data_IF_527397936706
#
_entry.id   IF_527397936706
#
_cell.length_a   1.000
_cell.length_b   1.000
_cell.length_c   1.000
_cell.angle_alpha   90.00
_cell.angle_beta   90.00
_cell.angle_gamma   90.00
#
_symmetry.space_group_name_H-M   'P 1'
#
loop_
_entity.id
_entity.type
_entity.pdbx_description
1 polymer ?
#
# COMPACT_ATOMS: atom_id res chain seq x y z
N UNK A 1 -8.62 6.02 -15.51
CA UNK A 1 -8.42 4.50 -14.86
C UNK A 1 -9.58 4.58 -13.70
N UNK A 2 -10.54 3.03 -14.02
CA UNK A 2 -11.44 2.97 -12.94
C UNK A 2 -10.62 2.30 -11.37
N UNK A 3 -11.15 2.70 -10.24
CA UNK A 3 -10.58 2.84 -9.03
C UNK A 3 -11.14 2.21 -7.77
N UNK A 4 -10.94 1.05 -7.13
CA UNK A 4 -11.98 0.54 -6.12
C UNK A 4 -12.27 1.70 -4.97
N UNK A 5 -11.17 2.36 -4.60
CA UNK A 5 -10.94 3.86 -3.64
C UNK A 5 -12.07 4.50 -4.18
N UNK A 6 -12.67 5.08 -5.66
CA UNK A 6 -14.02 5.95 -5.79
C UNK A 6 -15.16 5.28 -4.85
N UNK A 7 -15.28 4.23 -4.54
CA UNK A 7 -16.36 3.47 -3.41
C UNK A 7 -16.37 4.08 -1.97
N UNK A 8 -15.44 4.17 -1.68
CA UNK A 8 -15.03 4.64 -0.10
C UNK A 8 -14.89 6.02 0.12
N UNK A 9 -14.21 7.00 -1.35
CA UNK A 9 -14.62 7.85 -1.19
C UNK A 9 -16.21 9.09 -1.23
N UNK A 10 -17.16 7.72 -1.93
CA UNK A 10 -18.26 8.23 -2.40
C UNK A 10 -19.19 8.07 -0.60
N UNK A 11 -18.74 6.75 0.04
CA UNK A 11 -18.98 6.37 0.82
C UNK A 11 -18.73 7.47 2.18
N UNK A 12 -17.71 7.61 1.82
CA UNK A 12 -17.01 8.46 2.92
C UNK A 12 -18.23 10.33 2.78
N UNK A 13 -18.13 10.81 1.60
CA UNK A 13 -18.68 11.77 1.25
C UNK A 13 -20.23 11.96 1.56
N UNK A 14 -20.98 10.67 1.73
CA UNK A 14 -22.30 10.14 1.99
C UNK A 14 -22.71 10.45 3.54
N UNK A 15 -21.48 9.55 4.33
CA UNK A 15 -21.90 9.40 5.52
C UNK A 15 -21.79 10.95 5.85
N UNK A 16 -22.78 11.21 6.93
CA UNK A 16 -23.28 12.05 7.99
C UNK A 16 -22.38 12.14 8.73
N UNK A 17 -21.79 13.54 9.01
CA UNK A 17 -20.81 13.70 10.16
C UNK A 17 -19.36 13.08 9.54
N UNK A 18 -19.03 12.98 8.39
CA UNK A 18 -18.11 12.57 7.91
C UNK A 18 -16.75 13.95 8.28
N UNK A 19 -15.56 13.38 8.41
CA UNK A 19 -14.30 14.39 8.90
C UNK A 19 -13.82 14.66 7.72
N UNK A 20 -12.84 15.87 7.39
CA UNK A 20 -11.76 16.27 6.75
C UNK A 20 -11.01 14.69 6.42
N UNK A 21 -10.98 14.52 5.72
CA UNK A 21 -10.22 13.17 4.91
C UNK A 21 -8.72 13.33 4.55
N UNK A 22 -7.94 12.33 5.08
CA UNK A 22 -6.50 12.23 4.63
C UNK A 22 -6.24 10.46 3.80
N UNK A 23 -5.64 11.29 2.54
CA UNK A 23 -5.45 10.17 1.64
C UNK A 23 -4.45 9.96 1.33
N UNK A 24 -3.43 8.89 2.00
CA UNK A 24 -2.56 8.48 2.34
C UNK A 24 -2.07 7.60 0.97
N UNK A 25 -0.93 7.36 0.71
CA UNK A 25 -0.49 6.26 0.00
C UNK A 25 1.34 6.53 -0.72
N UNK A 26 1.83 5.47 -1.23
CA UNK A 26 3.10 5.83 -1.89
C UNK A 26 3.35 6.83 -2.95
N UNK A 27 4.36 7.29 -3.22
CA UNK A 27 4.37 8.24 -4.58
C UNK A 27 4.00 7.56 -5.38
N UNK A 28 3.14 8.36 -6.87
CA UNK A 28 2.79 8.01 -7.84
C UNK A 28 1.80 6.47 -8.21
N UNK A 29 1.27 6.19 -6.70
CA UNK A 29 0.17 5.33 -6.70
C UNK A 29 -1.03 6.14 -7.27
N UNK A 30 -1.30 7.96 -7.61
CA UNK A 30 -2.67 8.09 -8.35
C UNK A 30 -3.32 9.14 -7.18
N UNK A 31 -2.86 9.53 -6.09
CA UNK A 31 -3.59 10.22 -5.01
C UNK A 31 -4.29 11.68 -5.97
N UNK A 32 -3.29 12.65 -6.02
CA UNK A 32 -4.19 13.84 -7.19
C UNK A 32 -5.05 13.46 -7.92
N UNK A 33 -4.57 12.60 -9.05
CA UNK A 33 -5.88 12.46 -9.87
C UNK A 33 -6.95 11.65 -9.91
N UNK A 34 -6.76 11.03 -8.34
CA UNK A 34 -8.05 10.65 -8.05
C UNK A 34 -8.94 11.28 -7.49
N UNK A 35 -8.73 12.11 -6.60
CA UNK A 35 -9.11 12.84 -6.12
C UNK A 35 -9.61 14.39 -6.75
N UNK A 36 -9.00 14.55 -8.10
CA UNK A 36 -9.51 15.66 -8.58
C UNK A 36 -10.78 15.14 -9.70
N UNK A 37 -10.64 13.31 -10.23
CA UNK A 37 -11.73 12.86 -10.85
C UNK A 37 -13.08 12.70 -9.80
N UNK A 38 -12.75 12.60 -8.87
CA UNK A 38 -13.36 12.56 -7.55
C UNK A 38 -14.22 13.76 -7.65
N UNK A 39 -13.71 15.32 -7.50
CA UNK A 39 -13.94 16.28 -7.41
C UNK A 39 -15.33 16.40 -8.98
N UNK A 40 -14.65 16.55 -10.03
CA UNK A 40 -15.21 16.29 -11.57
C UNK A 40 -16.55 15.76 -11.57
N UNK A 41 -16.37 14.59 -11.18
CA UNK A 41 -17.40 13.20 -10.87
C UNK A 41 -18.70 13.78 -9.77
N UNK A 42 -18.30 14.29 -8.75
CA UNK A 42 -19.37 13.82 -7.49
C UNK A 42 -19.43 15.33 -6.87
N UNK A 43 -18.91 16.51 -7.24
CA UNK A 43 -19.06 17.65 -6.81
C UNK A 43 -19.13 18.50 -8.11
N UNK A 44 -20.00 20.14 -7.29
CA UNK A 44 -20.17 21.20 -8.45
C UNK A 44 -19.13 21.33 -9.13
N UNK A 45 -18.18 22.07 -8.41
CA UNK A 45 -17.15 22.31 -8.49
C UNK A 45 -15.98 21.68 -7.35
N UNK A 46 -14.16 22.01 -7.47
CA UNK A 46 -13.16 21.77 -6.58
C UNK A 46 -12.28 22.87 -6.76
N UNK A 47 -11.33 23.11 -5.40
CA UNK A 47 -9.72 23.81 -5.48
C UNK A 47 -9.13 22.79 -5.26
N UNK A 48 -7.86 22.55 -6.19
CA UNK A 48 -7.05 22.02 -5.92
C UNK A 48 -5.58 22.96 -5.04
N UNK A 49 -5.16 22.55 -4.31
CA UNK A 49 -4.06 23.67 -3.60
C UNK A 49 -2.67 22.27 -3.72
N UNK A 50 -1.93 22.22 -4.18
CA UNK A 50 -0.29 21.85 -4.76
C UNK A 50 0.48 22.54 -3.46
N UNK A 51 0.89 22.09 -2.39
CA UNK A 51 1.55 22.55 -1.28
C UNK A 51 3.36 22.96 -1.69
N UNK A 52 3.08 21.91 -2.53
CA UNK A 52 4.69 21.65 -2.97
C UNK A 52 5.13 23.45 -4.11
N UNK A 53 4.05 23.29 -4.87
CA UNK A 53 4.03 23.96 -5.96
C UNK A 53 3.98 25.49 -5.66
N UNK A 54 2.80 26.08 -4.75
CA UNK A 54 2.32 27.32 -4.22
C UNK A 54 2.92 27.66 -2.69
N UNK A 55 3.99 28.50 -2.96
CA UNK A 55 4.70 28.98 -1.49
C UNK A 55 3.71 29.92 -0.96
N UNK A 56 3.55 31.19 -1.78
CA UNK A 56 1.93 31.92 -1.16
C UNK A 56 1.19 31.41 -0.10
N UNK A 57 0.73 29.64 -0.98
CA UNK A 57 -0.58 29.08 0.58
C UNK A 57 0.08 28.47 1.56
N UNK A 58 1.33 27.97 1.35
CA UNK A 58 2.31 27.33 2.09
C UNK A 58 2.48 28.54 3.82
N UNK A 59 2.88 29.84 2.76
CA UNK A 59 3.61 31.29 3.87
C UNK A 59 1.86 31.44 4.33
N UNK A 60 1.44 31.24 3.40
CA UNK A 60 -0.40 32.22 4.11
C UNK A 60 -0.64 30.91 5.43
N UNK A 61 -0.56 29.63 5.30
CA UNK A 61 -1.34 28.58 6.20
C UNK A 61 -0.14 28.85 7.69
N UNK A 62 1.17 28.90 7.33
CA UNK A 62 1.86 28.81 8.26
C UNK A 62 1.80 30.04 9.43
N UNK A 63 1.09 31.19 9.12
CA UNK A 63 0.06 32.40 9.68
C UNK A 63 -0.93 32.49 10.10
N UNK A 64 -1.94 31.43 9.20
CA UNK A 64 -3.53 31.77 9.41
C UNK A 64 -3.82 30.42 8.87
N UNK A 65 -4.70 29.87 10.10
CA UNK A 65 -5.05 28.45 9.98
C UNK A 65 -6.65 28.34 10.21
N UNK A 66 -7.23 29.65 10.53
CA UNK A 66 -8.45 30.22 10.90
C UNK A 66 -9.50 29.94 9.64
N UNK A 67 -10.46 28.95 9.37
CA UNK A 67 -11.01 28.35 8.33
C UNK A 67 -12.11 28.94 7.44
N UNK A 68 -12.65 30.02 7.99
CA UNK A 68 -13.01 30.88 6.90
C UNK A 68 -12.36 32.10 6.29
N UNK A 69 -11.11 32.47 6.87
CA UNK A 69 -10.00 33.09 5.65
C UNK A 69 -9.31 32.00 5.03
N UNK A 70 -9.17 30.77 5.64
CA UNK A 70 -8.41 29.92 4.54
C UNK A 70 -9.41 30.01 3.53
N UNK A 71 -10.73 29.80 3.46
CA UNK A 71 -11.78 29.87 2.46
C UNK A 71 -11.48 30.95 1.41
N UNK A 72 -11.82 32.09 2.40
CA UNK A 72 -11.56 33.52 1.73
C UNK A 72 -10.43 34.02 0.70
N UNK A 73 -9.34 33.23 1.23
CA UNK A 73 -8.20 33.39 0.80
C UNK A 73 -8.08 32.43 -0.91
N UNK A 74 -8.25 31.26 -0.66
CA UNK A 74 -8.65 30.33 -1.64
C UNK A 74 -9.67 30.72 -2.71
N UNK A 75 -10.63 31.47 -2.32
CA UNK A 75 -11.78 32.30 -3.16
C UNK A 75 -11.12 33.32 -3.72
N UNK A 76 -10.10 33.67 -3.08
CA UNK A 76 -9.64 34.96 -4.38
C UNK A 76 -8.73 34.36 -5.22
N UNK A 77 -7.77 33.61 -4.60
CA UNK A 77 -6.83 33.01 -5.50
C UNK A 77 -7.08 32.21 -6.60
N UNK A 78 -8.17 31.52 -6.33
CA UNK A 78 -8.45 30.61 -7.77
C UNK A 78 -10.03 31.13 -8.30
N UNK A 79 -10.31 32.40 -8.22
CA UNK A 79 -12.14 33.30 -8.62
C UNK A 79 -12.66 32.20 -8.13
N UNK A 80 -13.03 31.66 -7.58
CA UNK A 80 -13.90 30.39 -7.52
C UNK A 80 -14.82 30.13 -6.03
N UNK A 81 -16.38 30.58 -6.02
CA UNK A 81 -16.84 29.85 -4.52
C UNK A 81 -16.80 28.80 -4.35
N UNK A 82 -16.00 28.78 -2.98
CA UNK A 82 -16.27 27.41 -2.01
C UNK A 82 -17.54 27.81 -1.56
N UNK A 83 -18.61 26.47 -1.45
CA UNK A 83 -19.59 26.51 -0.86
C UNK A 83 -19.76 25.09 0.00
N UNK A 84 -20.55 25.11 1.07
CA UNK A 84 -20.86 23.99 1.88
C UNK A 84 -21.23 22.86 0.97
N UNK A 85 -20.68 21.52 0.96
CA UNK A 85 -20.89 20.26 0.27
C UNK A 85 -21.14 19.90 -1.17
N UNK A 86 -21.23 21.24 -1.71
CA UNK A 86 -20.70 21.54 -3.43
C UNK A 86 -19.82 21.86 -3.75
N UNK A 87 -18.63 22.18 -3.12
CA UNK A 87 -17.22 22.57 -3.08
C UNK A 87 -16.02 21.11 -2.65
N UNK A 88 -15.57 20.33 -3.48
CA UNK A 88 -14.17 19.79 -2.77
C UNK A 88 -13.05 20.83 -2.66
N UNK A 89 -12.68 20.61 -1.26
CA UNK A 89 -11.06 21.53 -1.42
C UNK A 89 -10.34 20.10 -1.12
N UNK A 90 -9.08 20.71 -2.26
CA UNK A 90 -7.86 19.54 -2.20
C UNK A 90 -6.91 19.80 -1.70
N UNK A 91 -6.33 19.42 -0.59
CA UNK A 91 -4.82 20.07 0.14
C UNK A 91 -4.01 18.73 -0.66
N UNK A 92 -3.36 19.22 -1.51
CA UNK A 92 -2.51 18.06 -2.03
C UNK A 92 -0.59 18.22 -1.50
N UNK A 93 -0.13 16.94 -1.18
CA UNK A 93 1.28 17.07 -0.78
C UNK A 93 1.49 18.12 0.71
N UNK A 94 0.38 17.84 1.53
CA UNK A 94 0.36 17.86 2.96
C UNK A 94 1.58 18.30 3.99
N UNK A 95 2.38 16.95 3.61
CA UNK A 95 3.76 16.83 4.16
C UNK A 95 4.53 18.14 4.24
N UNK A 96 4.16 18.75 3.01
CA UNK A 96 5.44 19.70 2.84
C UNK A 96 4.76 20.91 3.97
N UNK A 97 3.74 21.27 4.51
CA UNK A 97 3.12 21.93 5.52
C UNK A 97 2.30 21.87 6.69
N UNK A 98 3.08 21.23 7.27
CA UNK A 98 2.76 20.55 8.89
C UNK A 98 1.03 21.72 9.80
N UNK A 99 1.43 22.90 9.46
CA UNK A 99 0.25 23.63 9.83
C UNK A 99 -0.89 23.38 9.29
N UNK A 100 -1.03 23.25 7.75
CA UNK A 100 -2.08 22.59 6.68
C UNK A 100 -2.78 21.61 7.79
N UNK A 101 -2.03 20.58 8.55
CA UNK A 101 -2.56 19.61 9.01
C UNK A 101 -3.73 19.92 10.64
N UNK A 102 -3.01 20.87 11.16
CA UNK A 102 -3.55 21.13 12.11
C UNK A 102 -4.93 22.18 11.63
N UNK A 103 -4.64 22.47 10.55
CA UNK A 103 -6.34 23.28 10.04
C UNK A 103 -7.07 22.44 9.64
N UNK A 104 -7.27 21.24 9.40
CA UNK A 104 -7.80 20.38 9.45
C UNK A 104 -8.87 20.03 10.62
N UNK A 105 -8.05 20.13 11.51
CA UNK A 105 -8.67 19.54 13.07
C UNK A 105 -10.17 21.67 13.56
N UNK A 106 -9.52 22.43 13.09
CA UNK A 106 -10.50 23.34 13.35
C UNK A 106 -11.17 23.20 11.95
N UNK A 107 -11.10 22.79 10.69
CA UNK A 107 -12.24 22.87 9.68
C UNK A 107 -13.51 21.98 10.61
N UNK A 108 -12.82 20.66 11.00
CA UNK A 108 -13.90 19.26 11.77
C UNK A 108 -14.66 20.23 12.80
N UNK A 109 -13.84 20.94 13.75
CA UNK A 109 -14.63 21.62 15.04
C UNK A 109 -15.15 22.75 14.84
N UNK A 110 -14.86 23.47 13.82
CA UNK A 110 -15.91 24.84 13.63
C UNK A 110 -16.93 25.35 11.88
N UNK A 111 -16.27 24.39 11.43
CA UNK A 111 -16.98 24.15 9.97
C UNK A 111 -17.15 23.04 9.75
N UNK A 112 -17.79 22.04 9.78
CA UNK A 112 -18.11 20.48 9.22
C UNK A 112 -18.35 20.26 8.08
N UNK A 113 -18.84 21.47 7.65
CA UNK A 113 -20.12 21.56 6.38
C UNK A 113 -18.97 21.24 5.24
N UNK A 114 -17.95 22.02 5.17
CA UNK A 114 -16.96 22.15 3.95
C UNK A 114 -16.27 20.51 3.72
N UNK A 115 -16.20 20.16 2.52
CA UNK A 115 -15.72 18.98 2.44
C UNK A 115 -14.05 19.27 1.96
N UNK A 116 -13.08 18.79 2.58
CA UNK A 116 -12.05 18.49 2.68
C UNK A 116 -11.35 17.47 2.10
N UNK A 117 -10.26 17.11 1.69
CA UNK A 117 -9.38 15.82 1.30
C UNK A 117 -7.85 15.96 1.66
N UNK A 118 -7.14 15.93 2.26
CA UNK A 118 -5.50 16.34 2.08
C UNK A 118 -4.89 15.25 1.55
N UNK A 119 -3.92 15.24 0.71
CA UNK A 119 -3.34 14.13 0.01
C UNK A 119 -1.75 14.34 0.06
N UNK A 120 -0.79 12.81 0.66
CA UNK A 120 0.25 12.99 1.14
C UNK A 120 0.93 11.74 1.00
N UNK A 121 2.30 11.74 0.22
CA UNK A 121 2.88 10.55 0.15
C UNK A 121 4.30 10.12 0.87
N UNK A 122 4.63 10.90 2.17
CA UNK A 122 5.32 10.75 3.18
C UNK A 122 4.61 11.32 4.28
N UNK A 123 3.73 11.51 4.41
CA UNK A 123 2.75 11.56 5.85
C UNK A 123 3.50 11.19 7.00
N UNK A 124 3.27 10.12 7.14
CA UNK A 124 4.11 9.24 7.90
C UNK A 124 5.14 9.58 8.32
N UNK A 125 6.33 10.07 7.50
CA UNK A 125 7.18 10.17 7.47
C UNK A 125 7.36 11.29 8.49
N UNK A 126 6.76 12.66 7.58
CA UNK A 126 6.76 13.80 8.42
C UNK A 126 6.11 14.22 10.08
N UNK A 127 5.18 13.07 10.20
CA UNK A 127 4.76 13.48 11.54
C UNK A 127 5.47 13.13 12.40
N UNK A 128 5.78 11.71 12.41
CA UNK A 128 7.05 10.85 13.11
C UNK A 128 8.29 11.33 13.37
N UNK A 129 8.63 12.07 12.29
CA UNK A 129 9.65 13.47 12.68
C UNK A 129 9.47 14.67 13.97
N UNK A 130 8.29 14.91 13.63
CA UNK A 130 7.94 15.76 14.91
C UNK A 130 7.88 15.62 16.22
N UNK A 131 7.36 14.26 16.09
CA UNK A 131 7.55 13.59 17.54
C UNK A 131 8.73 13.39 17.90
N UNK A 132 10.36 13.09 17.16
CA UNK A 132 11.26 12.80 17.87
C UNK A 132 12.44 13.88 17.75
N UNK A 133 11.69 14.80 17.59
CA UNK A 133 12.75 15.85 17.19
C UNK A 133 12.23 17.02 18.57
N UNK A 134 11.10 16.36 19.33
CA UNK A 134 10.85 16.98 20.97
C UNK A 134 11.53 16.33 21.97
N UNK A 135 11.97 14.67 21.77
CA UNK A 135 12.49 14.07 22.91
C UNK A 135 14.37 14.05 23.04
N UNK A 136 14.77 15.08 21.48
CA UNK A 136 16.55 15.04 21.84
C UNK A 136 17.14 16.04 21.93
N UNK A 137 16.59 17.12 21.68
CA UNK A 137 17.33 18.64 21.79
C UNK A 137 16.76 19.89 22.54
N UNK A 138 17.56 19.71 23.81
CA UNK A 138 17.86 20.60 24.58
C UNK A 138 18.55 21.75 24.73
N UNK A 139 19.33 21.59 23.16
CA UNK A 139 20.51 22.67 23.09
C UNK A 139 20.41 23.46 21.65
N UNK A 140 18.63 23.80 20.97
CA UNK A 140 18.50 24.56 20.16
C UNK A 140 17.88 25.99 20.87
N UNK A 141 18.49 26.93 19.74
CA UNK A 141 17.91 28.47 20.32
C UNK A 141 16.79 28.78 19.85
N UNK A 142 16.11 29.41 21.29
CA UNK A 142 14.74 29.83 21.53
C UNK A 142 13.75 30.32 20.62
N UNK A 143 14.83 30.64 19.24
CA UNK A 143 14.34 31.06 18.23
C UNK A 143 13.59 30.43 17.50
N UNK A 144 14.18 28.88 17.11
CA UNK A 144 13.67 27.58 16.48
C UNK A 144 12.90 27.41 16.82
N UNK A 145 12.53 27.02 18.58
CA UNK A 145 11.73 26.10 19.32
C UNK A 145 9.81 27.30 19.63
N UNK A 146 9.81 28.24 19.33
CA UNK A 146 8.73 28.69 19.13
C UNK A 146 8.07 28.82 17.43
N UNK A 147 8.64 27.78 16.59
CA UNK A 147 8.21 27.91 15.34
C UNK A 147 7.84 26.44 15.25
N UNK A 148 8.70 25.74 16.05
CA UNK A 148 8.17 24.02 16.26
C UNK A 148 7.16 22.98 17.65
N UNK A 149 6.68 24.18 18.38
CA UNK A 149 6.33 24.32 19.44
C UNK A 149 4.42 23.19 19.05
N UNK A 150 3.61 24.03 17.96
CA UNK A 150 2.38 23.72 17.43
C UNK A 150 2.09 22.52 16.61
N UNK A 151 2.93 21.56 16.38
CA UNK A 151 2.21 19.95 15.28
C UNK A 151 1.91 19.20 16.56
N UNK A 152 0.59 18.78 16.74
CA UNK A 152 -0.30 18.26 16.68
C UNK A 152 -1.00 17.36 15.42
N UNK A 153 -0.92 16.10 15.12
CA UNK A 153 -1.28 15.20 14.42
C UNK A 153 -3.27 15.36 14.78
N UNK A 154 -3.89 15.66 13.93
CA UNK A 154 -5.26 15.73 14.31
C UNK A 154 -6.03 14.88 14.43
N UNK A 155 -5.69 13.94 15.78
CA UNK A 155 -6.18 12.62 16.02
C UNK A 155 -7.14 12.68 16.73
N UNK A 156 -8.47 11.60 15.92
CA UNK A 156 -9.72 11.66 16.32
C UNK A 156 -10.81 13.00 15.53
N UNK A 157 -9.89 13.89 14.28
CA UNK A 157 -10.84 15.03 14.20
C UNK A 157 -10.71 14.81 12.46
N UNK A 158 -10.08 13.58 11.94
CA UNK A 158 -10.12 13.29 10.51
C UNK A 158 -10.19 12.22 10.90
N UNK A 159 -10.83 11.57 9.41
CA UNK A 159 -10.48 10.38 8.04
C UNK A 159 -9.71 10.25 7.50
N UNK A 160 -9.30 8.41 7.52
CA UNK A 160 -8.05 7.92 6.63
C UNK A 160 -8.14 7.43 5.77
N UNK A 161 -7.60 7.19 4.21
CA UNK A 161 -7.82 6.25 3.45
C UNK A 161 -6.42 6.14 3.12
N UNK A 162 -5.94 4.74 2.23
CA UNK A 162 -5.06 4.69 2.17
C UNK A 162 -5.22 4.15 0.73
N UNK A 163 -4.36 4.52 -0.17
CA UNK A 163 -4.47 4.38 -1.87
C UNK A 163 -3.13 3.50 -2.11
N UNK A 164 -3.26 2.39 -2.42
CA UNK A 164 -2.47 1.48 -3.09
C UNK A 164 -2.27 1.47 -4.54
N UNK A 165 -0.80 0.96 -4.97
CA UNK A 165 -1.06 0.62 -6.71
C UNK A 165 -2.31 -0.28 -6.78
N UNK A 166 -3.08 -0.26 -8.11
CA UNK A 166 -3.77 -1.07 -8.60
C UNK A 166 -3.18 -2.35 -8.73
N UNK A 167 -4.62 -3.02 -7.85
CA UNK A 167 -4.24 -4.56 -7.79
C UNK A 167 -4.81 -4.99 -9.61
N UNK A 168 -4.81 -6.22 -8.94
CA UNK A 168 -5.03 -7.50 -10.27
C UNK A 168 -6.69 -6.96 -10.88
N UNK A 169 -7.30 -7.05 -10.03
CA UNK A 169 -9.26 -6.47 -10.71
C UNK A 169 -8.42 -5.16 -11.17
N UNK A 170 -8.12 -4.09 -10.85
CA UNK A 170 -7.73 -2.66 -11.21
C UNK A 170 -7.52 -2.72 -12.69
N UNK A 171 -6.31 -4.04 -12.54
CA UNK A 171 -5.69 -3.97 -13.77
C UNK A 171 -6.41 -4.65 -14.90
N UNK A 172 -7.44 -5.48 -14.75
CA UNK A 172 -8.42 -6.66 -15.41
C UNK A 172 -9.05 -4.92 -15.86
N UNK A 173 -9.93 -4.52 -15.09
CA UNK A 173 -10.72 -3.10 -15.99
C UNK A 173 -9.63 -2.06 -16.81
N UNK A 174 -8.71 -1.50 -16.60
CA UNK A 174 -7.80 -0.97 -17.05
C UNK A 174 -7.50 -1.49 -18.41
N UNK A 175 -7.55 -2.94 -18.85
CA UNK A 175 -6.97 -3.54 -20.06
C UNK A 175 -8.33 -4.28 -20.89
N UNK A 176 -9.44 -3.49 -20.51
CA UNK A 176 -11.26 -3.48 -20.54
C UNK A 176 -11.46 -5.64 -20.94
N UNK A 177 -10.69 -6.66 -19.27
CA UNK A 177 -11.73 -7.72 -18.98
C UNK A 177 -12.30 -7.60 -17.74
N UNK A 178 -13.07 -6.10 -17.83
CA UNK A 178 -14.39 -6.37 -16.93
C UNK A 178 -14.96 -7.67 -17.08
N UNK A 179 -15.37 -8.22 -17.40
CA UNK A 179 -16.04 -9.70 -17.57
C UNK A 179 -15.41 -10.61 -16.96
N UNK A 180 -14.24 -10.71 -16.97
CA UNK A 180 -13.30 -11.86 -16.91
C UNK A 180 -13.28 -11.62 -15.37
N UNK A 181 -13.37 -10.66 -15.11
CA UNK A 181 -12.95 -9.86 -13.87
C UNK A 181 -14.35 -10.12 -12.60
N UNK A 182 -15.26 -10.08 -13.13
CA UNK A 182 -16.56 -10.96 -12.84
C UNK A 182 -16.79 -12.36 -12.98
N UNK A 183 -15.82 -13.15 -13.71
CA UNK A 183 -16.64 -14.31 -13.62
C UNK A 183 -15.26 -14.94 -12.84
N UNK A 184 -14.20 -14.65 -12.39
CA UNK A 184 -13.45 -14.85 -11.61
C UNK A 184 -13.99 -14.68 -9.94
N UNK A 185 -14.64 -13.50 -9.70
CA UNK A 185 -15.65 -13.17 -8.62
C UNK A 185 -16.80 -14.16 -8.44
N UNK A 186 -17.09 -14.66 -9.14
CA UNK A 186 -18.51 -15.52 -9.36
C UNK A 186 -17.93 -17.11 -8.81
N UNK A 187 -16.38 -17.72 -9.72
CA UNK A 187 -16.07 -18.65 -9.37
C UNK A 187 -15.99 -18.83 -8.25
N UNK A 188 -14.88 -17.47 -7.29
CA UNK A 188 -14.39 -17.62 -6.30
C UNK A 188 -15.70 -17.73 -5.53
N UNK A 189 -16.93 -16.68 -5.75
CA UNK A 189 -17.95 -17.63 -4.47
C UNK A 189 -18.45 -19.14 -4.32
N UNK A 190 -18.38 -19.75 -5.67
CA UNK A 190 -18.59 -21.04 -6.08
C UNK A 190 -17.86 -21.95 -6.23
N UNK A 191 -16.15 -21.94 -5.65
CA UNK A 191 -15.34 -22.59 -5.92
C UNK A 191 -15.63 -23.50 -6.98
N UNK A 192 -16.31 -23.45 -8.03
CA UNK A 192 -16.05 -24.06 -9.38
C UNK A 192 -15.35 -23.51 -10.17
N UNK A 193 -14.21 -24.64 -10.99
CA UNK A 193 -13.24 -23.99 -11.92
C UNK A 193 -13.91 -23.79 -13.20
N UNK A 194 -13.02 -22.44 -13.09
CA UNK A 194 -13.25 -21.96 -14.52
C UNK A 194 -12.89 -22.90 -15.97
N UNK A 195 -13.40 -22.90 -17.09
CA UNK A 195 -13.42 -23.43 -18.45
C UNK A 195 -11.69 -23.18 -18.39
N UNK A 196 -11.00 -24.32 -19.17
CA UNK A 196 -9.59 -24.27 -19.38
C UNK A 196 -8.92 -23.37 -19.88
N UNK A 197 -9.63 -22.81 -21.00
CA UNK A 197 -9.06 -21.93 -21.95
C UNK A 197 -9.40 -20.61 -20.80
N UNK A 198 -10.26 -20.22 -20.35
CA UNK A 198 -10.53 -19.00 -19.40
C UNK A 198 -9.54 -19.23 -18.02
N UNK A 199 -9.02 -19.90 -17.58
CA UNK A 199 -8.40 -20.24 -16.68
C UNK A 199 -7.07 -20.03 -17.38
N UNK A 200 -6.40 -20.32 -18.45
CA UNK A 200 -5.06 -20.32 -18.91
C UNK A 200 -5.27 -18.99 -19.92
N UNK A 201 -6.02 -17.92 -19.65
CA UNK A 201 -6.44 -16.00 -20.22
C UNK A 201 -6.08 -15.53 -19.25
N UNK A 202 -6.47 -16.08 -17.59
CA UNK A 202 -6.23 -15.33 -16.79
C UNK A 202 -4.96 -15.41 -15.85
N UNK A 203 -4.33 -16.27 -16.45
CA UNK A 203 -3.36 -16.46 -15.63
C UNK A 203 -2.14 -15.91 -16.61
N UNK A 204 -2.66 -16.00 -17.95
CA UNK A 204 -1.48 -15.24 -18.92
C UNK A 204 -1.25 -13.40 -18.79
N UNK A 205 -2.58 -13.53 -18.29
CA UNK A 205 -3.59 -12.19 -17.63
C UNK A 205 -2.47 -11.75 -16.54
N UNK A 206 -2.38 -12.46 -15.90
CA UNK A 206 -1.63 -12.05 -14.18
C UNK A 206 -0.21 -12.11 -14.50
N UNK A 207 0.25 -13.19 -15.62
CA UNK A 207 1.97 -12.94 -15.88
C UNK A 207 2.18 -11.92 -16.84
N UNK A 208 1.10 -11.21 -17.18
CA UNK A 208 1.48 -9.63 -17.52
C UNK A 208 1.46 -8.95 -16.76
N UNK A 209 0.74 -8.77 -15.24
CA UNK A 209 0.61 -8.07 -14.47
C UNK A 209 2.43 -7.87 -13.27
N UNK A 210 2.43 -9.52 -13.48
CA UNK A 210 3.83 -9.46 -12.64
C UNK A 210 4.93 -8.56 -13.59
N UNK A 211 5.11 -8.28 -14.66
CA UNK A 211 5.91 -7.53 -15.58
C UNK A 211 5.13 -5.72 -15.73
N UNK A 212 4.05 -5.70 -15.61
CA UNK A 212 3.65 -4.51 -15.82
C UNK A 212 2.91 -3.20 -14.25
N UNK A 213 3.18 -4.40 -13.23
CA UNK A 213 2.74 -3.83 -12.30
C UNK A 213 1.37 -3.48 -11.84
N UNK A 214 1.17 -2.91 -10.62
CA UNK A 214 -0.15 -1.49 -10.44
C UNK A 214 0.08 -0.35 -10.29
N UNK A 215 1.57 0.23 -11.02
CA UNK A 215 1.50 1.72 -10.92
C UNK A 215 1.42 2.13 -11.91
N UNK A 216 0.32 3.53 -11.55
CA UNK A 216 -0.90 3.49 -12.62
C UNK A 216 -0.47 4.31 -13.73
N UNK A 217 1.03 4.81 -14.01
CA UNK A 217 1.43 5.49 -15.42
C UNK A 217 2.07 3.91 -15.94
N UNK A 218 2.63 2.60 -15.05
CA UNK A 218 3.25 1.82 -16.14
C UNK A 218 1.89 1.21 -16.80
N UNK A 219 0.79 1.19 -15.76
CA UNK A 219 -0.47 0.38 -16.37
C UNK A 219 -1.08 1.49 -17.74
N UNK A 220 -0.98 2.48 -17.49
CA UNK A 220 -1.22 3.53 -18.40
C UNK A 220 -0.47 3.42 -19.85
N UNK A 221 0.40 3.18 -19.61
CA UNK A 221 1.54 2.83 -21.19
C UNK A 221 1.40 1.54 -21.27
N UNK A 222 1.23 0.86 -20.78
CA UNK A 222 0.86 -0.83 -21.41
C UNK A 222 -0.54 -0.79 -22.35
N UNK A 223 -1.36 0.02 -21.62
CA UNK A 223 -2.68 0.32 -22.38
C UNK A 223 -2.44 0.50 -24.02
N UNK A 224 -1.95 2.00 -23.71
CA UNK A 224 -1.10 2.42 -24.87
C UNK A 224 -0.48 2.07 -26.15
N UNK A 225 0.17 1.03 -25.72
CA UNK A 225 1.75 0.58 -26.48
C UNK A 225 1.67 -1.02 -26.04
N UNK A 226 1.06 -1.78 -25.53
CA UNK A 226 1.08 -2.82 -25.20
C UNK A 226 2.77 -3.07 -25.21
N UNK A 227 3.56 -2.15 -24.92
CA UNK A 227 5.32 -2.18 -24.56
C UNK A 227 6.03 -2.58 -23.42
N UNK A 228 5.76 -3.66 -22.67
CA UNK A 228 6.47 -4.17 -21.51
C UNK A 228 8.52 -3.59 -21.10
N UNK A 229 9.08 -2.97 -22.77
CA UNK A 229 10.31 -2.63 -22.26
C UNK A 229 9.75 -1.08 -21.68
N UNK A 230 8.81 -0.14 -22.53
CA UNK A 230 8.49 1.10 -21.73
C UNK A 230 7.99 1.02 -20.38
N UNK A 231 7.26 -0.02 -20.08
CA UNK A 231 6.56 0.07 -18.73
C UNK A 231 7.92 -0.01 -17.44
N UNK A 232 8.44 -1.05 -18.03
CA UNK A 232 10.09 -1.10 -17.67
C UNK A 232 10.78 0.32 -17.19
N UNK A 233 10.59 1.54 -18.56
CA UNK A 233 11.27 2.60 -18.69
C UNK A 233 10.90 3.42 -17.10
N UNK A 234 9.47 3.07 -17.22
CA UNK A 234 8.69 3.97 -16.38
C UNK A 234 8.95 3.52 -14.84
N UNK A 235 9.09 1.86 -14.77
CA UNK A 235 9.46 1.62 -13.16
C UNK A 235 10.57 1.97 -13.04
N UNK A 236 11.50 1.83 -13.44
CA UNK A 236 12.97 2.57 -13.21
C UNK A 236 12.82 4.11 -12.44
N UNK A 237 12.06 5.01 -13.64
CA UNK A 237 11.90 6.00 -12.97
C UNK A 237 11.28 6.25 -11.69
N UNK A 238 10.61 5.67 -11.97
CA UNK A 238 9.44 5.62 -10.38
C UNK A 238 10.93 5.31 -9.26
N UNK A 239 11.48 4.25 -9.45
CA UNK A 239 12.39 3.63 -8.37
C UNK A 239 13.44 4.60 -7.81
N UNK A 240 13.95 5.32 -8.92
CA UNK A 240 15.08 6.56 -9.00
C UNK A 240 14.38 7.68 -8.63
N UNK A 241 12.99 8.32 -8.31
CA UNK A 241 12.17 8.81 -7.86
C UNK A 241 12.20 8.55 -5.63
N UNK A 242 11.93 7.36 -5.98
CA UNK A 242 11.87 6.89 -5.04
C UNK A 242 13.33 6.92 -3.97
N UNK A 243 14.45 6.74 -4.72
CA UNK A 243 15.62 7.00 -3.92
C UNK A 243 15.73 8.41 -3.79
N UNK A 244 15.53 9.39 -4.75
CA UNK A 244 15.69 10.69 -4.34
C UNK A 244 15.18 11.14 -3.01
N UNK A 245 13.46 10.67 -2.87
CA UNK A 245 12.78 11.11 -1.87
C UNK A 245 13.62 10.59 -0.37
N UNK A 246 14.54 9.58 -0.64
CA UNK A 246 15.45 9.37 1.06
C UNK A 246 16.21 9.80 0.97
N UNK A 247 16.74 10.99 0.52
CA UNK A 247 17.49 11.67 0.29
C UNK A 247 17.19 13.38 0.74
N UNK A 248 16.21 13.49 0.14
CA UNK A 248 15.14 14.83 0.43
C UNK A 248 14.37 14.98 1.69
N UNK A 249 13.79 13.92 2.58
CA UNK A 249 13.29 13.86 3.52
C UNK A 249 13.77 12.78 4.69
N UNK A 250 15.21 12.59 4.56
CA UNK A 250 15.77 11.62 5.72
C UNK A 250 16.99 12.66 6.11
N UNK A 251 17.38 12.76 6.95
CA UNK A 251 18.90 13.14 7.20
C UNK A 251 20.17 12.71 6.61
N UNK A 252 21.21 12.91 6.69
CA UNK A 252 21.86 12.02 5.88
C UNK A 252 22.39 10.71 6.12
N UNK A 253 23.16 10.64 7.63
CA UNK A 253 23.28 9.27 7.94
C UNK A 253 22.39 8.36 7.95
N UNK A 254 21.02 8.65 8.45
CA UNK A 254 20.04 8.07 8.16
C UNK A 254 19.18 7.83 6.52
N UNK A 255 19.65 8.21 5.70
CA UNK A 255 19.49 8.19 4.28
C UNK A 255 20.24 6.73 3.66
N UNK A 256 21.49 7.26 3.97
CA UNK A 256 22.75 5.66 3.82
C UNK A 256 21.92 4.69 4.51
N UNK A 257 21.50 4.30 5.66
CA UNK A 257 20.69 3.27 6.22
C UNK A 257 19.84 2.57 5.18
N UNK A 258 18.20 3.62 5.33
CA UNK A 258 17.41 3.49 4.19
C UNK A 258 17.77 2.76 2.72
N UNK A 259 18.14 3.22 2.22
CA UNK A 259 19.24 2.81 0.99
C UNK A 259 20.24 1.42 1.26
N UNK A 260 20.78 0.96 1.81
CA UNK A 260 21.20 0.06 2.56
C UNK A 260 19.95 -0.67 2.85
N UNK A 261 19.06 -1.03 3.66
CA UNK A 261 17.48 -1.51 3.77
C UNK A 261 16.83 -1.94 2.69
N UNK A 262 16.22 -0.60 1.79
CA UNK A 262 16.14 -0.90 0.28
C UNK A 262 16.64 -1.68 -0.80
N UNK A 263 17.98 -1.26 -0.70
CA UNK A 263 18.60 -2.10 -1.99
C UNK A 263 19.16 -3.78 -1.55
N UNK A 264 18.99 -4.34 -0.39
CA UNK A 264 19.11 -5.33 0.12
C UNK A 264 17.60 -5.81 0.08
N UNK A 265 16.88 -5.93 -0.11
CA UNK A 265 15.11 -6.30 -0.55
C UNK A 265 15.38 -7.44 -1.50
N UNK A 266 15.72 -7.22 -2.95
CA UNK A 266 15.64 -8.45 -3.71
C UNK A 266 16.32 -9.85 -2.73
N UNK A 267 17.42 -9.61 -2.32
CA UNK A 267 18.37 -10.38 -1.63
C UNK A 267 17.72 -11.11 -0.41
N UNK A 268 17.23 -10.22 0.02
CA UNK A 268 16.26 -10.77 1.41
C UNK A 268 15.13 -11.97 0.61
N UNK A 269 14.34 -11.41 -0.14
CA UNK A 269 13.40 -12.23 -0.75
C UNK A 269 13.71 -13.47 -1.57
N UNK A 270 15.17 -13.39 -2.10
CA UNK A 270 15.83 -14.39 -2.47
C UNK A 270 16.12 -15.73 -1.46
N UNK A 271 16.22 -15.26 -0.07
CA UNK A 271 16.93 -16.34 0.75
C UNK A 271 15.09 -17.40 0.90
N UNK A 272 15.86 -19.06 1.29
CA UNK A 272 14.70 -19.89 1.36
C UNK A 272 14.03 -19.00 2.95
N UNK A 273 14.61 -18.32 3.80
CA UNK A 273 13.69 -18.03 5.17
C UNK A 273 13.77 -16.33 4.91
N UNK A 274 12.96 -15.95 4.43
CA UNK A 274 12.55 -14.73 3.89
C UNK A 274 12.15 -13.98 5.03
N UNK A 275 12.58 -14.38 6.10
CA UNK A 275 13.18 -13.30 7.73
C UNK A 275 13.74 -12.15 7.00
N UNK A 276 13.40 -10.85 7.21
CA UNK A 276 14.18 -9.53 7.19
C UNK A 276 15.94 -9.87 8.42
N UNK A 277 16.97 -10.06 7.16
CA UNK A 277 18.31 -10.13 8.07
C UNK A 277 18.95 -8.71 7.80
N UNK A 278 18.96 -7.66 8.88
CA UNK A 278 19.98 -6.66 8.96
C UNK A 278 21.40 -6.55 8.10
N UNK A 279 21.63 -7.97 8.33
CA UNK A 279 23.15 -8.21 8.02
C UNK A 279 23.34 -8.15 6.79
N UNK A 280 22.23 -8.67 6.02
CA UNK A 280 22.01 -8.60 4.63
C UNK A 280 22.00 -7.04 4.29
N UNK A 281 21.31 -6.35 4.54
CA UNK A 281 21.76 -4.84 4.44
C UNK A 281 22.82 -3.88 4.56
N UNK A 282 24.09 -4.46 5.91
CA UNK A 282 25.32 -4.26 6.17
C UNK A 282 25.47 -5.16 6.65
N UNK A 283 26.98 -5.55 7.00
CA UNK A 283 27.88 -6.35 7.30
C UNK A 283 27.80 -6.14 8.65
N UNK A 284 27.76 -6.55 10.31
CA UNK A 284 27.11 -6.32 11.14
C UNK A 284 26.19 -5.20 11.85
N UNK A 285 25.18 -5.67 10.43
CA UNK A 285 23.56 -4.50 11.02
C UNK A 285 23.33 -5.36 12.19
N UNK A 286 21.95 -4.54 12.72
CA UNK A 286 21.44 -5.27 14.08
C UNK A 286 20.08 -3.92 13.80
N UNK A 287 18.66 -4.48 14.48
CA UNK A 287 17.95 -3.85 14.61
C UNK A 287 18.33 -2.22 15.20
N UNK A 288 18.63 -2.03 16.38
CA UNK A 288 19.49 -1.02 17.26
C UNK A 288 19.65 0.02 15.62
N UNK A 289 20.49 -0.25 14.84
CA UNK A 289 20.97 0.62 13.99
C UNK A 289 20.31 0.76 12.69
N UNK A 290 19.66 -0.20 12.31
CA UNK A 290 18.53 -0.21 10.92
C UNK A 290 17.12 0.23 11.24
N UNK A 291 16.64 -0.25 12.60
CA UNK A 291 15.23 0.07 12.88
C UNK A 291 14.62 0.91 12.55
N UNK A 292 14.70 2.34 12.36
CA UNK A 292 14.65 3.40 11.68
C UNK A 292 14.26 3.91 10.36
N UNK A 293 15.22 3.53 10.39
CA UNK A 293 15.20 2.84 8.19
C UNK A 293 14.13 1.92 7.81
N UNK A 294 14.20 0.64 8.27
CA UNK A 294 13.06 0.36 7.87
C UNK A 294 11.50 0.85 8.24
N UNK A 295 11.34 1.88 9.36
CA UNK A 295 10.33 2.46 10.36
C UNK A 295 9.85 3.35 8.77
N UNK A 296 10.94 4.07 8.35
CA UNK A 296 10.51 5.21 7.82
C UNK A 296 10.61 4.09 5.83
N UNK A 297 10.59 3.17 5.73
CA UNK A 297 10.37 2.56 4.51
C UNK A 297 8.96 2.34 4.31
N UNK A 298 8.06 1.59 5.63
CA UNK A 298 7.07 1.37 6.21
C UNK A 298 6.30 2.46 6.00
N UNK A 299 6.37 3.61 6.48
CA UNK A 299 5.78 4.88 6.77
C UNK A 299 5.50 5.53 5.43
N UNK A 300 6.40 5.04 4.60
CA UNK A 300 6.80 5.69 3.16
C UNK A 300 5.56 5.28 1.83
N UNK A 301 5.11 4.02 2.92
CA UNK A 301 4.36 3.26 2.19
C UNK A 301 5.25 2.57 0.85
N UNK A 302 6.62 1.99 0.34
CA UNK A 302 7.02 1.71 -0.12
C UNK A 302 7.24 0.19 -0.22
N UNK A 303 7.34 -0.37 1.03
CA UNK A 303 7.40 -1.83 1.79
C UNK A 303 5.93 -2.03 2.23
N UNK A 304 5.80 -2.93 2.41
CA UNK A 304 4.82 -4.10 3.57
C UNK A 304 5.63 -5.01 4.41
N UNK A 305 5.24 -4.52 5.48
CA UNK A 305 5.96 -5.63 6.64
C UNK A 305 4.62 -6.56 7.12
N UNK A 306 5.54 -7.54 6.68
CA UNK A 306 4.62 -8.85 7.36
C UNK A 306 5.12 -9.19 8.33
N UNK A 307 4.60 -9.55 9.70
CA UNK A 307 4.76 -9.97 11.22
C UNK A 307 4.81 -11.19 11.29
N UNK A 308 5.82 -11.88 12.20
CA UNK A 308 5.41 -13.05 12.93
C UNK A 308 4.25 -13.26 13.59
N UNK A 309 3.61 -14.10 13.46
CA UNK A 309 2.94 -14.58 15.00
C UNK A 309 3.19 -15.76 15.50
N UNK A 310 3.37 -15.53 16.73
CA UNK A 310 4.20 -16.90 17.70
C UNK A 310 2.70 -18.60 17.34
N UNK A 311 1.88 -17.86 17.53
CA UNK A 311 0.10 -18.63 17.75
C UNK A 311 -0.95 -18.49 16.84
N UNK A 312 -1.34 -19.44 16.27
CA UNK A 312 -2.68 -19.33 15.40
C UNK A 312 -3.74 -18.75 16.21
N UNK A 313 -3.79 -18.08 17.23
CA UNK A 313 -4.84 -18.08 18.30
C UNK A 313 -5.75 -16.55 18.15
N UNK A 314 -6.49 -16.40 18.74
CA UNK A 314 -7.53 -15.51 18.35
C UNK A 314 -7.49 -14.58 19.61
N UNK A 315 -7.00 -13.17 19.87
CA UNK A 315 -6.37 -12.40 18.53
C UNK A 315 -5.65 -12.53 18.20
N UNK A 316 -4.80 -12.45 16.94
CA UNK A 316 -3.45 -12.70 16.00
C UNK A 316 -2.54 -11.11 16.83
N UNK A 317 -3.41 -10.60 17.07
CA UNK A 317 -2.43 -9.50 17.32
C UNK A 317 -1.74 -9.58 18.83
N UNK A 318 -2.66 -10.34 19.60
CA UNK A 318 -1.84 -10.71 21.00
C UNK A 318 -0.59 -11.31 20.95
N UNK A 319 -0.51 -11.81 19.67
CA UNK A 319 0.96 -12.70 19.33
C UNK A 319 1.85 -12.63 18.26
N UNK A 320 1.70 -11.25 17.75
CA UNK A 320 2.73 -10.66 17.07
C UNK A 320 4.10 -10.77 17.62
N UNK A 321 4.99 -10.90 16.49
CA UNK A 321 6.40 -10.65 17.27
C UNK A 321 7.55 -9.85 16.14
N UNK A 322 7.41 -8.68 17.09
CA UNK A 322 8.01 -7.61 16.20
C UNK A 322 9.34 -7.47 15.79
N UNK A 323 9.71 -8.49 16.23
CA UNK A 323 11.29 -9.21 16.04
C UNK A 323 11.44 -9.83 15.30
N UNK A 324 10.76 -10.30 14.55
CA UNK A 324 10.66 -10.86 13.64
C UNK A 324 9.81 -10.92 12.50
N UNK A 325 10.40 -10.47 11.25
CA UNK A 325 9.09 -9.92 10.04
C UNK A 325 9.60 -10.14 8.43
N UNK A 326 9.00 -9.92 7.45
CA UNK A 326 8.92 -10.49 6.19
C UNK A 326 9.01 -8.92 5.53
N UNK A 327 9.50 -8.42 4.55
CA UNK A 327 8.99 -7.18 3.73
C UNK A 327 9.21 -7.34 2.17
N UNK A 328 8.27 -7.33 2.18
CA UNK A 328 8.06 -6.94 0.59
C UNK A 328 7.87 -5.23 0.03
N UNK A 329 7.55 -5.66 -1.20
CA UNK A 329 7.40 -4.19 -2.64
C UNK A 329 5.83 -3.91 -2.39
N UNK A 330 5.76 -2.61 -2.18
CA UNK A 330 4.07 -2.28 -2.67
C UNK A 330 3.69 -2.67 -3.96
N UNK A 331 4.99 -2.78 -4.43
CA UNK A 331 4.45 -3.07 -6.29
C UNK A 331 5.45 -4.25 -6.86
N UNK A 332 4.45 -5.26 -7.06
CA UNK A 332 5.56 -6.89 -7.71
C UNK A 332 6.12 -6.34 -9.24
N UNK A 333 5.26 -5.45 -9.98
CA UNK A 333 6.32 -5.06 -11.12
C UNK A 333 7.73 -4.13 -11.06
N UNK A 334 7.50 -3.08 -9.81
CA UNK A 334 8.80 -2.24 -9.11
C UNK A 334 9.66 -3.20 -8.32
N UNK A 335 9.18 -4.46 -7.82
CA UNK A 335 9.90 -5.77 -7.52
C UNK A 335 10.86 -6.27 -8.81
N UNK A 336 9.86 -6.90 -9.99
CA UNK A 336 10.46 -7.27 -11.00
C UNK A 336 11.89 -6.14 -11.85
N UNK A 337 11.47 -4.87 -11.65
CA UNK A 337 12.16 -3.70 -11.87
C UNK A 337 13.66 -3.70 -11.32
N UNK A 338 13.27 -3.68 -10.08
CA UNK A 338 14.37 -3.16 -8.91
C UNK A 338 15.43 -4.44 -9.05
N UNK A 339 14.69 -5.61 -8.35
CA UNK A 339 15.52 -7.29 -9.03
C UNK A 339 16.24 -7.26 -10.45
N UNK A 340 16.20 -6.71 -11.77
CA UNK A 340 16.38 -6.58 -12.98
C UNK A 340 15.97 -8.05 -13.29
N UNK A 341 14.60 -8.43 -13.18
CA UNK A 341 14.10 -9.86 -13.85
C UNK A 341 13.87 -9.95 -15.43
N UNK A 342 14.74 -10.66 -15.94
CA UNK A 342 14.45 -10.19 -17.17
C UNK A 342 12.60 -10.91 -17.96
N UNK A 343 11.86 -9.96 -18.56
CA UNK A 343 11.14 -9.76 -18.80
C UNK A 343 10.09 -11.26 -19.41
N UNK A 344 10.80 -12.02 -19.95
CA UNK A 344 10.29 -13.28 -20.82
C UNK A 344 10.47 -14.61 -19.44
N UNK A 345 10.80 -14.27 -18.16
CA UNK A 345 10.97 -15.28 -17.11
C UNK A 345 9.58 -14.62 -16.31
N UNK A 346 9.36 -13.64 -16.28
CA UNK A 346 7.74 -13.29 -15.51
C UNK A 346 6.53 -13.03 -16.48
N UNK A 347 6.78 -13.33 -17.71
CA UNK A 347 5.96 -13.89 -18.53
C UNK A 347 5.59 -15.52 -18.74
N UNK A 348 6.21 -15.84 -18.12
CA UNK A 348 6.51 -17.51 -18.12
C UNK A 348 6.63 -17.90 -16.62
N UNK A 349 6.24 -17.07 -15.39
CA UNK A 349 6.49 -17.72 -14.07
C UNK A 349 6.01 -18.97 -13.53
N UNK A 350 4.86 -18.84 -14.12
CA UNK A 350 4.34 -20.23 -13.69
C UNK A 350 5.07 -21.40 -14.03
N UNK A 351 5.67 -21.26 -15.32
CA UNK A 351 6.27 -22.88 -15.76
C UNK A 351 7.87 -22.54 -15.35
N UNK A 352 8.41 -21.64 -15.49
CA UNK A 352 9.52 -21.29 -15.44
C UNK A 352 10.33 -21.84 -13.94
N UNK A 353 11.25 -22.85 -13.75
CA UNK A 353 11.69 -23.24 -12.06
C UNK A 353 12.95 -22.28 -11.96
N UNK A 354 12.65 -21.25 -11.16
CA UNK A 354 12.85 -20.43 -10.73
C UNK A 354 12.58 -20.05 -8.94
N UNK A 355 13.35 -20.18 -8.40
CA UNK A 355 13.07 -19.86 -7.01
C UNK A 355 12.98 -18.58 -6.46
N UNK A 356 13.31 -17.22 -7.05
CA UNK A 356 12.92 -16.08 -6.83
C UNK A 356 11.73 -15.86 -7.05
N UNK A 357 10.79 -16.37 -8.27
CA UNK A 357 9.45 -16.56 -8.74
C UNK A 357 8.45 -16.83 -7.77
N UNK A 358 8.55 -17.83 -6.75
CA UNK A 358 7.69 -18.08 -5.47
C UNK A 358 8.20 -16.61 -4.62
N UNK A 359 9.14 -15.84 -4.57
CA UNK A 359 9.17 -14.36 -3.80
C UNK A 359 7.94 -13.41 -4.63
N UNK A 360 8.31 -13.74 -5.73
CA UNK A 360 7.32 -13.07 -6.83
C UNK A 360 6.00 -13.07 -6.46
N UNK A 361 5.55 -13.94 -6.61
CA UNK A 361 4.57 -15.00 -5.85
C UNK A 361 3.26 -14.62 -5.25
N UNK A 362 4.47 -14.43 -3.77
CA UNK A 362 4.34 -14.38 -2.81
C UNK A 362 4.42 -12.64 -1.99
N UNK A 363 5.43 -12.14 -2.63
CA UNK A 363 4.93 -10.69 -2.94
C UNK A 363 3.32 -10.02 -3.79
N UNK A 364 3.34 -10.62 -4.52
CA UNK A 364 1.88 -10.27 -5.29
C UNK A 364 0.97 -10.52 -4.45
N UNK A 365 1.30 -11.66 -3.73
CA UNK A 365 -0.48 -11.66 -2.89
C UNK A 365 -0.47 -11.11 -1.59
N UNK A 366 0.89 -10.61 -1.02
CA UNK A 366 0.96 -9.67 0.44
C UNK A 366 0.37 -8.35 -0.18
N UNK A 367 0.83 -7.91 -1.32
CA UNK A 367 0.52 -6.41 -1.86
C UNK A 367 -1.33 -6.53 -2.15
N UNK A 368 -1.75 -7.72 -2.60
CA UNK A 368 -3.21 -7.87 -2.71
C UNK A 368 -3.96 -7.91 -1.64
N UNK A 369 -3.43 -9.04 -0.33
CA UNK A 369 -3.99 -8.70 0.77
C UNK A 369 -4.33 -7.25 1.50
N UNK A 370 -3.15 -7.09 1.74
CA UNK A 370 -2.67 -5.15 1.92
C UNK A 370 -3.88 -4.08 1.37
N UNK A 371 -3.98 -4.30 0.07
CA UNK A 371 -5.12 -3.68 -0.67
C UNK A 371 -6.34 -3.54 -0.32
N UNK A 372 -6.35 -4.78 0.06
CA UNK A 372 -8.21 -5.21 0.88
C UNK A 372 -7.97 -5.20 2.23
N UNK A 373 -7.39 -4.58 3.00
CA UNK A 373 -7.44 -3.78 4.26
C UNK A 373 -6.73 -4.72 5.29
N UNK A 374 -6.24 -6.38 4.72
CA UNK A 374 -5.82 -6.96 5.58
C UNK A 374 -4.53 -7.08 5.80
N UNK A 375 -4.50 -7.40 7.35
CA UNK A 375 -2.64 -7.18 7.72
C UNK A 375 -2.10 -8.40 8.03
N UNK A 376 -0.79 -8.12 7.06
CA UNK A 376 -0.01 -9.29 7.14
C UNK A 376 0.70 -9.68 8.02
N UNK A 377 0.49 -10.95 8.46
CA UNK A 377 1.30 -11.81 8.87
C UNK A 377 1.43 -13.43 8.70
N UNK A 378 2.39 -13.75 9.48
CA UNK A 378 2.83 -15.29 9.10
C UNK A 378 3.12 -15.85 10.15
N UNK A 379 2.97 -17.04 9.92
CA UNK A 379 3.06 -18.47 11.03
C UNK A 379 4.63 -19.11 10.62
N UNK A 380 5.02 -19.20 11.42
CA UNK A 380 6.32 -20.32 11.76
C UNK A 380 5.96 -21.36 12.82
N UNK A 381 6.69 -22.31 13.15
CA UNK A 381 6.96 -23.07 14.43
C UNK A 381 8.13 -23.24 14.17
N UNK A 382 8.50 -24.00 15.47
CA UNK A 382 10.08 -24.36 16.10
C UNK A 382 10.46 -25.55 15.50
N UNK A 383 9.88 -26.02 14.63
CA UNK A 383 10.48 -27.64 13.57
C UNK A 383 10.52 -27.12 12.36
N UNK A 384 10.37 -26.11 11.34
CA UNK A 384 10.35 -26.06 10.41
C UNK A 384 9.10 -25.88 9.55
N UNK A 385 7.76 -25.80 9.77
CA UNK A 385 6.49 -25.52 9.16
C UNK A 385 6.82 -23.58 9.06
N UNK A 386 6.86 -23.34 8.32
CA UNK A 386 6.25 -22.03 7.68
C UNK A 386 5.18 -21.96 7.01
N UNK A 387 4.06 -21.15 7.49
CA UNK A 387 3.07 -20.61 6.24
C UNK A 387 3.19 -18.70 5.79
N UNK A 388 2.77 -18.94 4.74
CA UNK A 388 3.10 -17.35 4.02
C UNK A 388 2.09 -16.27 4.59
N UNK A 389 1.17 -16.47 4.81
CA UNK A 389 0.38 -15.77 5.67
C UNK A 389 -0.69 -16.24 6.50
N UNK A 390 -1.13 -15.66 7.24
CA UNK A 390 -2.20 -16.08 8.01
C UNK A 390 -3.41 -15.10 8.80
N UNK A 391 -4.57 -15.33 8.60
CA UNK A 391 -5.03 -13.78 8.10
C UNK A 391 -6.57 -14.51 9.27
N UNK A 392 -7.16 -13.56 10.66
CA UNK A 392 -7.86 -13.47 10.59
C UNK A 392 -9.69 -13.06 10.11
N UNK A 393 -10.45 -14.02 10.25
CA UNK A 393 -11.76 -13.46 9.33
C UNK A 393 -12.64 -13.83 10.48
N UNK A 394 -13.22 -12.84 11.32
CA UNK A 394 -13.77 -12.58 12.70
C UNK A 394 -13.54 -13.73 13.44
N UNK A 395 -14.24 -14.46 13.76
CA UNK A 395 -13.99 -16.19 15.10
C UNK A 395 -12.97 -16.69 14.42
N UNK A 396 -12.72 -16.78 12.86
CA UNK A 396 -11.52 -17.86 12.44
C UNK A 396 -10.09 -17.69 12.13
N UNK A 397 -9.34 -18.31 12.16
CA UNK A 397 -7.98 -17.69 11.72
C UNK A 397 -7.57 -18.59 10.51
N UNK A 398 -7.54 -18.33 8.84
CA UNK A 398 -7.05 -19.23 7.72
C UNK A 398 -5.59 -19.06 7.40
N UNK A 399 -5.41 -20.32 7.47
CA UNK A 399 -3.70 -20.39 6.79
C UNK A 399 -3.63 -20.31 5.67
N UNK A 400 -2.87 -19.48 4.89
CA UNK A 400 -2.54 -19.21 3.60
C UNK A 400 -1.09 -19.91 2.98
N UNK A 401 -1.19 -20.79 2.21
CA UNK A 401 0.03 -21.28 1.25
C UNK A 401 -0.21 -20.98 -0.14
N UNK A 402 1.12 -19.88 -0.31
CA UNK A 402 1.13 -19.43 -1.58
C UNK A 402 2.24 -20.12 -2.71
N UNK A 403 1.85 -20.76 -3.69
CA UNK A 403 2.90 -21.47 -4.65
C UNK A 403 2.87 -21.13 -5.85
N UNK A 404 3.78 -21.06 -6.51
CA UNK A 404 3.89 -20.04 -8.20
C UNK A 404 3.02 -20.99 -9.00
N UNK A 405 3.18 -22.28 -8.90
CA UNK A 405 2.96 -23.95 -9.54
C UNK A 405 2.36 -24.34 -9.19
N UNK A 406 1.60 -25.64 -9.85
CA UNK A 406 0.63 -26.53 -9.65
C UNK A 406 1.46 -27.79 -8.35
N UNK A 407 2.38 -27.93 -7.97
CA UNK A 407 2.98 -29.01 -7.41
C UNK A 407 3.36 -28.04 -5.62
N UNK A 408 2.20 -28.90 -4.88
CA UNK A 408 1.93 -28.37 -3.74
C UNK A 408 1.85 -29.44 -2.54
N UNK A 409 2.93 -29.17 -1.55
CA UNK A 409 3.07 -30.78 -0.59
C UNK A 409 2.97 -29.73 0.60
N UNK A 410 1.45 -30.13 1.50
CA UNK A 410 0.58 -29.13 2.26
C UNK A 410 1.24 -29.39 3.61
N UNK A 411 2.26 -29.32 3.91
CA UNK A 411 2.64 -30.50 5.42
C UNK A 411 2.44 -28.97 6.28
N UNK A 412 2.93 -27.75 6.24
CA UNK A 412 2.86 -26.72 6.96
C UNK A 412 1.52 -26.32 7.43
N UNK A 413 0.24 -26.33 6.13
CA UNK A 413 -0.78 -25.92 6.51
C UNK A 413 -1.54 -27.10 7.33
N UNK A 414 -1.29 -28.71 6.85
CA UNK A 414 -2.02 -29.15 7.30
C UNK A 414 -1.63 -29.67 9.11
N UNK A 415 -0.37 -29.05 9.77
CA UNK A 415 0.20 -28.91 10.82
C UNK A 415 -0.68 -27.89 11.50
N UNK A 416 -0.82 -26.84 10.95
CA UNK A 416 -1.50 -25.75 11.45
C UNK A 416 -2.83 -25.69 11.44
N UNK A 417 -3.54 -26.54 10.65
CA UNK A 417 -4.73 -26.89 10.63
C UNK A 417 -5.47 -27.27 11.88
N UNK A 418 -4.25 -28.39 11.98
CA UNK A 418 -4.75 -29.62 12.83
C UNK A 418 -4.44 -29.08 14.41
N UNK A 419 -3.30 -28.05 14.34
CA UNK A 419 -3.13 -27.48 16.03
C UNK A 419 -4.07 -26.63 15.94
N UNK A 420 -4.58 -25.86 15.26
CA UNK A 420 -5.48 -24.59 15.49
C UNK A 420 -7.09 -24.68 15.21
N UNK A 421 -7.29 -25.93 14.48
CA UNK A 421 -8.51 -26.20 14.49
C UNK A 421 -9.33 -25.06 13.18
N UNK A 422 -8.95 -24.74 12.10
CA UNK A 422 -9.17 -23.57 10.93
C UNK A 422 -10.07 -24.48 10.54
N UNK A 423 -11.59 -23.98 10.58
CA UNK A 423 -12.39 -24.32 9.68
C UNK A 423 -12.16 -24.94 8.37
N UNK A 424 -11.15 -23.50 7.48
CA UNK A 424 -10.95 -23.73 5.57
C UNK A 424 -9.34 -23.09 6.52
N UNK A 425 -8.64 -23.76 4.76
CA UNK A 425 -7.38 -23.24 4.69
C UNK A 425 -7.81 -22.79 2.96
N UNK A 426 -6.65 -21.61 2.76
CA UNK A 426 -6.88 -20.95 1.34
C UNK A 426 -5.19 -21.74 1.00
N UNK A 427 -5.23 -22.18 -0.44
CA UNK A 427 -3.93 -22.31 -1.28
C UNK A 427 -4.32 -21.59 -2.32
N UNK A 428 -3.08 -20.71 -2.68
CA UNK A 428 -3.06 -19.89 -3.55
C UNK A 428 -1.69 -20.35 -4.35
N UNK A 429 -2.35 -20.70 -5.95
CA UNK A 429 -1.90 -21.70 -6.78
C UNK A 429 -1.63 -21.21 -8.43
N UNK A 430 -1.42 -21.47 -8.79
CA UNK A 430 -1.28 -21.42 -10.75
C UNK A 430 -2.74 -22.70 -11.19
N UNK A 431 -2.93 -23.42 -9.45
CA UNK A 431 -3.83 -24.48 -9.84
C UNK A 431 -5.82 -23.56 -10.14
N UNK A 432 -6.41 -23.99 -10.53
CA UNK A 432 -7.59 -23.71 -10.96
C UNK A 432 -8.59 -23.52 -9.49
N UNK A 433 -9.89 -22.83 -9.62
CA UNK A 433 -10.78 -23.16 -8.39
C UNK A 433 -11.04 -24.76 -7.98
N UNK A 434 -11.45 -24.47 -6.97
CA UNK A 434 -11.67 -25.84 -6.13
C UNK A 434 -11.34 -26.10 -4.27
N UNK A 435 -12.74 -26.58 -4.06
CA UNK A 435 -13.09 -26.76 -3.02
C UNK A 435 -12.60 -28.28 -2.59
N UNK A 436 -11.73 -28.79 -1.23
CA UNK A 436 -12.00 -30.05 -0.73
C UNK A 436 -10.94 -30.37 0.40
N UNK A 437 -11.64 -31.36 0.84
CA UNK A 437 -10.75 -31.40 2.38
C UNK A 437 -10.43 -30.32 3.43
N UNK A 438 -11.29 -29.09 3.74
CA UNK A 438 -11.08 -27.96 4.03
C UNK A 438 -10.03 -26.99 3.85
N UNK A 439 -9.52 -27.22 2.26
CA UNK A 439 -8.90 -26.91 1.68
C UNK A 439 -9.61 -25.90 0.38
N UNK A 440 -9.80 -24.43 0.31
CA UNK A 440 -9.98 -23.98 -1.19
C UNK A 440 -8.64 -23.41 -1.91
N UNK A 441 -8.95 -23.67 -3.49
CA UNK A 441 -7.90 -23.80 -3.84
C UNK A 441 -8.21 -22.71 -5.02
N UNK A 442 -7.45 -21.51 -4.34
CA UNK A 442 -7.31 -20.02 -4.67
C UNK A 442 -6.54 -20.06 -6.12
N UNK A 443 -6.98 -19.69 -7.48
CA UNK A 443 -5.72 -19.28 -8.74
C UNK A 443 -5.44 -17.58 -8.21
N UNK A 444 -4.61 -17.34 -8.87
CA UNK A 444 -2.82 -17.14 -8.04
C UNK A 444 -3.97 -15.76 -8.55
N UNK A 445 -4.43 -15.53 -9.93
CA UNK A 445 -5.14 -14.39 -10.57
C UNK A 445 -6.32 -13.64 -9.41
N UNK A 446 -6.73 -14.73 -8.88
CA UNK A 446 -7.88 -14.65 -7.87
C UNK A 446 -8.07 -14.30 -6.61
N UNK A 447 -6.52 -13.87 -6.18
CA UNK A 447 -6.15 -13.08 -4.66
C UNK A 447 -7.29 -12.10 -4.24
N UNK A 448 -7.31 -11.29 -5.38
CA UNK A 448 -8.26 -10.05 -5.08
C UNK A 448 -9.38 -10.15 -4.38
N UNK A 449 -10.07 -11.27 -4.70
CA UNK A 449 -11.25 -11.67 -4.20
C UNK A 449 -11.16 -12.28 -2.46
N UNK A 450 -10.13 -12.32 -1.76
CA UNK A 450 -9.91 -12.63 -0.25
C UNK A 450 -10.56 -11.22 0.24
N UNK A 451 -11.11 -11.38 1.01
CA UNK A 451 -11.92 -10.44 1.89
C UNK A 451 -12.44 -10.54 2.94
N UNK A 452 -12.15 -9.91 4.13
CA UNK A 452 -12.42 -10.42 5.83
C UNK A 452 -13.61 -9.56 5.98
N UNK A 453 -14.36 -10.17 6.96
CA UNK A 453 -15.79 -8.98 7.77
C UNK A 453 -15.01 -8.37 8.55
#
# INVERSE_FOLDING_TARGET
MKRKITEQLVAWKNRPGHKPLILQGARQVGKSYILEKFGEEHYKNYVRVSLDLVPDVRNFLKENINPLEVIAYLESLYNVRITPHDTLIILDEIQDCKRALLALKYFQEEYPQYDIVAAGSLLGVAVNKGEKEQEEDESTSIVEKEAEEDFSYPVGKVDELTLYPMDFEEFLWATNNDVLAEEIREHYKTNEGLAESVHKMALDLYQKYLVVGGMPESVKIFVETHSFIECRSVQQTILNGYDSDMGKYAKPATTVKIKACWNSIPAQLAKENKKFQYKLAKKGGTAKIFGEAINWLILSGTVLKCKLVSHGNIPLTAYEDDSDFKIYLSDVGLLGAKAQMPIPMLLNAVETDNTFLGAVAENYVAQTLRANGIDLRYWKNDNTAELEFVIQDGMSVIPVEVKKGTKVKAISMNTFVQEYKSPIAYRISSKNFGLGNGIKSIPLYAAFCIEVE
#
